data_IF_147634107840
#
_entry.id   IF_147634107840
#
_cell.length_a   1.000
_cell.length_b   1.000
_cell.length_c   1.000
_cell.angle_alpha   90.00
_cell.angle_beta   90.00
_cell.angle_gamma   90.00
#
_symmetry.space_group_name_H-M   'P 1'
#
loop_
_entity.id
_entity.type
_entity.pdbx_description
1 polymer ?
#
# COMPACT_ATOMS: atom_id res chain seq x y z
N UNK A 1 -60.87 28.20 -32.15
CA UNK A 1 -60.75 27.30 -31.03
C UNK A 1 -60.07 26.17 -31.26
N UNK A 2 -58.78 25.56 -30.41
CA UNK A 2 -57.78 26.61 -29.75
C UNK A 2 -56.49 26.07 -29.44
N UNK A 3 -55.62 27.16 -29.75
CA UNK A 3 -54.36 27.59 -29.96
C UNK A 3 -53.62 26.73 -28.70
N UNK A 4 -53.24 25.24 -28.78
CA UNK A 4 -52.08 25.28 -27.49
C UNK A 4 -51.03 25.58 -27.81
N UNK A 5 -50.91 26.72 -27.05
CA UNK A 5 -49.94 27.09 -26.22
C UNK A 5 -48.42 26.09 -26.22
N UNK A 6 -47.68 26.05 -27.44
CA UNK A 6 -46.22 24.93 -27.29
C UNK A 6 -45.72 25.71 -26.23
N UNK A 7 -45.39 25.31 -24.77
CA UNK A 7 -44.72 26.09 -23.97
C UNK A 7 -43.00 25.60 -24.90
N UNK A 8 -42.19 27.08 -24.52
CA UNK A 8 -41.17 26.56 -24.96
C UNK A 8 -40.35 25.57 -24.07
N UNK A 9 -40.81 25.33 -22.82
CA UNK A 9 -39.94 24.30 -21.86
C UNK A 9 -40.26 22.83 -22.08
N UNK A 10 -39.71 22.19 -22.84
CA UNK A 10 -39.93 20.74 -22.41
C UNK A 10 -39.32 20.38 -21.40
N UNK A 11 -40.73 19.29 -20.57
CA UNK A 11 -39.88 18.76 -19.21
C UNK A 11 -39.00 17.48 -19.38
N UNK A 12 -38.26 18.19 -18.30
CA UNK A 12 -36.75 17.09 -18.38
C UNK A 12 -37.28 15.62 -18.47
N UNK A 13 -36.68 15.28 -19.59
CA UNK A 13 -36.95 13.86 -19.65
C UNK A 13 -37.39 12.48 -18.47
N UNK A 14 -37.47 11.56 -18.58
CA UNK A 14 -37.95 10.81 -17.08
C UNK A 14 -37.14 9.63 -17.43
N UNK A 15 -35.77 9.45 -16.74
CA UNK A 15 -35.18 8.57 -16.49
C UNK A 15 -35.10 7.26 -15.59
N UNK A 16 -35.99 6.55 -15.77
CA UNK A 16 -35.68 5.05 -15.25
C UNK A 16 -34.56 4.23 -14.68
N UNK A 17 -34.39 3.98 -14.03
CA UNK A 17 -33.34 3.27 -13.75
C UNK A 17 -33.30 2.33 -12.40
N UNK A 18 -32.74 1.26 -12.44
CA UNK A 18 -32.72 0.62 -11.05
C UNK A 18 -31.32 1.05 -10.15
N UNK A 19 -30.84 2.06 -10.55
CA UNK A 19 -29.56 2.73 -10.00
C UNK A 19 -30.44 3.87 -8.76
N UNK A 20 -31.41 4.26 -8.60
CA UNK A 20 -31.87 5.10 -8.00
C UNK A 20 -30.99 6.12 -7.87
N UNK A 21 -30.63 7.30 -6.62
CA UNK A 21 -30.09 7.96 -6.56
C UNK A 21 -28.73 7.49 -6.91
N UNK A 22 -28.20 6.79 -7.43
CA UNK A 22 -26.92 6.71 -8.03
C UNK A 22 -26.96 6.56 -9.85
N UNK A 23 -28.41 6.64 -10.15
CA UNK A 23 -28.63 6.94 -11.44
C UNK A 23 -27.72 8.39 -12.13
N UNK A 24 -27.54 8.10 -13.46
CA UNK A 24 -26.36 8.91 -14.05
C UNK A 24 -27.41 9.41 -15.06
N UNK A 25 -28.31 9.09 -15.31
CA UNK A 25 -29.07 9.75 -16.39
C UNK A 25 -29.53 11.41 -15.92
N UNK A 26 -29.54 12.15 -17.23
CA UNK A 26 -30.28 13.07 -17.34
C UNK A 26 -31.36 13.44 -17.37
N UNK A 27 -32.09 14.07 -16.12
CA UNK A 27 -33.52 14.33 -16.26
C UNK A 27 -34.38 13.93 -14.80
N UNK A 28 -35.89 13.79 -14.80
CA UNK A 28 -36.63 13.39 -14.05
C UNK A 28 -35.89 12.18 -13.48
N UNK A 29 -34.94 11.52 -12.29
CA UNK A 29 -34.70 9.94 -12.35
C UNK A 29 -35.87 9.64 -11.30
N UNK A 30 -36.82 8.34 -11.99
CA UNK A 30 -37.55 7.09 -11.47
C UNK A 30 -36.78 5.78 -11.08
N UNK A 31 -36.73 5.60 -10.22
CA UNK A 31 -36.52 4.35 -9.47
C UNK A 31 -37.36 3.06 -9.89
N UNK A 32 -36.55 2.44 -11.19
CA UNK A 32 -37.42 1.12 -11.93
C UNK A 32 -36.75 -0.11 -11.39
N UNK A 33 -37.11 -0.75 -10.98
CA UNK A 33 -35.94 -2.52 -10.81
C UNK A 33 -36.02 -3.50 -11.91
N UNK A 34 -36.42 -2.70 -13.14
CA UNK A 34 -36.45 -3.58 -14.11
C UNK A 34 -35.99 -2.71 -14.89
N UNK A 35 -35.37 -1.96 -15.13
CA UNK A 35 -34.40 -1.19 -15.89
C UNK A 35 -33.27 -0.48 -15.28
N UNK A 36 -31.85 -0.74 -16.22
CA UNK A 36 -30.96 0.38 -16.51
C UNK A 36 -30.64 1.11 -17.61
N UNK A 37 -30.72 2.84 -17.32
CA UNK A 37 -30.56 3.67 -18.44
C UNK A 37 -29.30 3.44 -18.92
N UNK A 38 -29.33 3.35 -20.35
CA UNK A 38 -27.82 3.88 -20.91
C UNK A 38 -26.88 4.59 -20.68
N UNK A 39 -26.73 5.56 -19.50
CA UNK A 39 -25.97 6.34 -19.05
C UNK A 39 -25.19 5.65 -18.02
N UNK A 40 -26.47 5.03 -17.21
CA UNK A 40 -25.78 4.00 -16.14
C UNK A 40 -25.03 2.94 -16.84
N UNK A 41 -25.58 1.94 -18.00
CA UNK A 41 -25.22 1.05 -18.56
C UNK A 41 -23.40 1.33 -19.29
N UNK A 42 -23.39 2.40 -19.64
CA UNK A 42 -21.93 3.02 -19.77
C UNK A 42 -21.08 3.30 -18.80
N UNK A 43 -21.69 4.76 -18.09
CA UNK A 43 -20.99 5.03 -17.21
C UNK A 43 -20.30 4.02 -15.75
N UNK A 44 -20.82 3.51 -15.20
CA UNK A 44 -20.77 2.79 -14.58
C UNK A 44 -20.08 1.13 -14.87
N UNK A 45 -19.32 0.45 -13.45
CA UNK A 45 -18.57 0.02 -13.50
C UNK A 45 -19.71 -1.73 -13.36
N UNK A 46 -19.57 -2.26 -14.48
CA UNK A 46 -20.25 -3.20 -14.38
C UNK A 46 -20.30 -4.57 -13.45
N UNK A 47 -20.10 -4.55 -12.73
CA UNK A 47 -19.81 -4.98 -11.48
C UNK A 47 -20.53 -4.73 -10.45
N UNK A 48 -20.32 -3.41 -10.30
CA UNK A 48 -21.47 -2.30 -9.48
C UNK A 48 -23.01 -2.40 -10.34
N UNK A 49 -23.11 -2.37 -11.43
CA UNK A 49 -24.37 -2.40 -11.89
C UNK A 49 -24.83 -3.66 -11.80
N UNK A 50 -24.46 -4.97 -11.85
CA UNK A 50 -24.67 -6.46 -11.28
C UNK A 50 -24.57 -6.44 -9.97
N UNK A 51 -23.90 -5.64 -8.70
CA UNK A 51 -25.14 -5.56 -7.38
C UNK A 51 -26.11 -4.66 -7.21
N UNK A 52 -26.61 -3.84 -8.18
CA UNK A 52 -27.92 -3.03 -8.08
C UNK A 52 -28.62 -3.61 -8.59
N UNK A 53 -28.28 -4.80 -9.86
CA UNK A 53 -29.53 -5.90 -10.59
C UNK A 53 -29.53 -6.50 -10.04
N UNK A 54 -28.96 -7.37 -8.62
CA UNK A 54 -29.37 -8.87 -8.35
C UNK A 54 -30.52 -8.23 -7.13
N UNK A 55 -31.46 -9.27 -7.34
CA UNK A 55 -31.34 -10.26 -8.18
C UNK A 55 -32.12 -10.53 -9.31
N UNK A 56 -32.63 -9.34 -10.17
CA UNK A 56 -33.17 -9.00 -11.26
C UNK A 56 -32.17 -9.77 -12.53
N UNK A 57 -33.18 -10.00 -13.01
CA UNK A 57 -32.39 -11.21 -14.06
C UNK A 57 -32.25 -10.63 -15.49
N UNK A 58 -33.22 -10.08 -15.94
CA UNK A 58 -33.34 -9.05 -16.88
C UNK A 58 -32.26 -7.54 -16.80
N UNK A 59 -32.44 -7.25 -15.82
CA UNK A 59 -31.43 -5.72 -15.80
C UNK A 59 -29.55 -6.53 -15.87
N UNK A 60 -29.73 -7.35 -15.18
CA UNK A 60 -28.46 -8.17 -14.97
C UNK A 60 -28.22 -8.62 -16.73
N UNK A 61 -28.80 -9.22 -17.30
CA UNK A 61 -28.80 -9.63 -18.79
C UNK A 61 -28.25 -8.24 -19.60
N UNK A 62 -28.88 -7.08 -19.18
CA UNK A 62 -28.47 -5.67 -19.69
C UNK A 62 -27.13 -5.67 -19.99
N UNK A 63 -26.47 -5.46 -18.19
CA UNK A 63 -25.06 -5.60 -18.02
C UNK A 63 -24.59 -6.17 -18.60
N UNK A 64 -24.42 -7.74 -18.84
CA UNK A 64 -23.90 -7.98 -19.85
C UNK A 64 -23.67 -8.19 -21.24
N UNK A 65 -24.74 -7.65 -21.79
CA UNK A 65 -24.93 -7.46 -23.42
C UNK A 65 -23.81 -5.70 -23.34
N UNK A 66 -23.76 -5.03 -22.87
CA UNK A 66 -23.27 -3.89 -22.53
C UNK A 66 -21.35 -4.17 -22.34
N UNK A 67 -21.42 -5.20 -21.20
CA UNK A 67 -19.95 -6.05 -20.96
C UNK A 67 -19.70 -6.56 -22.13
N UNK A 68 -20.25 -7.20 -22.97
CA UNK A 68 -19.72 -8.05 -23.93
C UNK A 68 -19.73 -7.39 -25.14
N UNK A 69 -20.27 -5.82 -25.22
CA UNK A 69 -20.18 -4.88 -26.23
C UNK A 69 -18.96 -4.66 -26.25
N UNK A 70 -18.47 -3.91 -24.84
CA UNK A 70 -16.99 -3.26 -24.91
C UNK A 70 -15.86 -4.31 -25.07
N UNK A 71 -15.93 -5.46 -25.03
CA UNK A 71 -15.04 -6.56 -25.10
C UNK A 71 -14.85 -6.66 -26.83
N UNK A 72 -16.07 -7.05 -27.24
CA UNK A 72 -16.03 -6.45 -28.91
C UNK A 72 -14.82 -5.47 -29.24
N UNK A 73 -15.63 -4.40 -28.87
CA UNK A 73 -15.02 -2.89 -29.05
C UNK A 73 -13.73 -2.79 -29.20
N UNK A 74 -13.22 -3.29 -28.13
CA UNK A 74 -12.01 -3.44 -27.38
C UNK A 74 -10.82 -4.36 -28.47
N UNK A 75 -11.46 -5.76 -28.83
CA UNK A 75 -10.54 -6.35 -29.97
C UNK A 75 -11.07 -5.88 -30.82
N UNK A 76 -11.92 -4.94 -31.82
CA UNK A 76 -11.06 -4.53 -32.29
C UNK A 76 -10.48 -3.21 -33.01
N UNK A 77 -10.54 -2.53 -31.68
CA UNK A 77 -9.20 -1.48 -31.59
C UNK A 77 -8.15 -1.53 -31.67
N UNK A 78 -7.99 -3.22 -30.87
CA UNK A 78 -6.87 -3.75 -30.81
C UNK A 78 -6.49 -4.40 -32.03
N UNK A 79 -7.26 -4.91 -32.95
CA UNK A 79 -6.62 -5.34 -34.46
C UNK A 79 -5.90 -3.90 -34.92
N UNK A 80 -6.58 -2.86 -34.77
CA UNK A 80 -5.88 -1.52 -35.51
C UNK A 80 -4.41 -0.94 -34.45
N UNK A 81 -3.86 -2.04 -34.25
CA UNK A 81 -2.62 -1.33 -33.25
C UNK A 81 -2.54 -0.57 -32.14
N UNK A 82 -4.33 -0.07 -31.65
CA UNK A 82 -4.26 1.16 -30.65
C UNK A 82 -5.17 0.11 -29.39
N UNK A 83 -5.44 0.92 -28.32
CA UNK A 83 -5.81 0.13 -27.30
C UNK A 83 -6.75 1.27 -26.51
N UNK A 84 -7.74 0.49 -26.17
CA UNK A 84 -8.45 1.46 -25.17
C UNK A 84 -8.03 2.33 -24.31
N UNK A 85 -8.53 3.44 -23.82
CA UNK A 85 -7.72 4.14 -22.44
C UNK A 85 -7.54 3.13 -21.22
N UNK A 86 -6.95 3.20 -20.56
CA UNK A 86 -7.03 2.45 -19.04
C UNK A 86 -7.96 2.79 -18.34
N UNK A 87 -9.01 3.57 -18.41
CA UNK A 87 -10.03 4.05 -17.59
C UNK A 87 -11.20 2.74 -18.26
N UNK A 88 -11.31 2.50 -19.78
CA UNK A 88 -12.49 2.14 -20.49
C UNK A 88 -12.31 0.79 -20.70
N UNK A 89 -10.92 0.22 -20.89
CA UNK A 89 -10.22 -1.14 -21.44
C UNK A 89 -11.06 -1.68 -20.22
N UNK A 90 -11.63 -3.17 -20.52
CA UNK A 90 -11.99 -4.48 -19.64
C UNK A 90 -10.98 -4.89 -19.10
N UNK A 91 -9.34 -4.87 -19.72
CA UNK A 91 -8.79 -6.06 -18.72
C UNK A 91 -8.35 -4.82 -17.65
N UNK A 92 -8.69 -3.55 -17.24
CA UNK A 92 -8.33 -3.23 -16.06
C UNK A 92 -9.11 -3.11 -15.35
N UNK A 93 -11.06 -3.97 -15.38
CA UNK A 93 -11.64 -3.61 -14.23
C UNK A 93 -11.18 -4.07 -12.82
N UNK A 94 -10.14 -4.88 -12.77
CA UNK A 94 -10.38 -5.43 -11.02
C UNK A 94 -8.48 -4.94 -10.49
N UNK A 95 -8.41 -3.76 -11.49
CA UNK A 95 -7.05 -3.45 -11.14
C UNK A 95 -7.96 -1.68 -9.51
N UNK A 96 -6.62 -1.98 -8.60
CA UNK A 96 -6.97 -1.41 -7.34
C UNK A 96 -7.92 -0.30 -7.01
N UNK A 97 -7.16 0.79 -8.24
CA UNK A 97 -7.65 1.71 -8.31
C UNK A 97 -8.73 2.28 -9.10
N UNK A 98 -9.79 1.49 -9.57
CA UNK A 98 -11.27 0.74 -10.34
C UNK A 98 -12.06 0.72 -9.26
N UNK A 99 -11.58 0.38 -7.88
CA UNK A 99 -12.68 0.39 -6.60
C UNK A 99 -13.92 0.65 -6.78
N UNK A 100 -14.81 0.94 -5.78
CA UNK A 100 -16.06 1.56 -5.62
C UNK A 100 -15.48 2.88 -5.10
N UNK A 101 -14.62 2.98 -4.15
CA UNK A 101 -14.20 4.56 -3.75
C UNK A 101 -13.30 5.54 -4.20
N UNK A 102 -12.85 5.10 -5.88
CA UNK A 102 -11.79 5.67 -6.24
C UNK A 102 -12.50 5.31 -7.58
N UNK A 103 -13.94 4.92 -8.23
CA UNK A 103 -15.18 4.81 -8.90
C UNK A 103 -14.87 6.27 -9.61
N UNK A 104 -14.58 6.88 -10.65
CA UNK A 104 -14.58 7.94 -11.23
C UNK A 104 -15.55 8.45 -11.99
N UNK A 105 -16.79 8.43 -10.72
CA UNK A 105 -18.11 8.77 -11.08
C UNK A 105 -18.85 10.28 -12.17
N UNK A 106 -18.90 10.23 -13.08
CA UNK A 106 -19.26 11.03 -14.04
C UNK A 106 -18.29 11.76 -15.07
N UNK A 107 -17.01 10.85 -14.73
CA UNK A 107 -15.51 11.04 -15.43
C UNK A 107 -15.10 9.95 -17.07
N UNK A 108 -16.25 8.70 -17.07
CA UNK A 108 -16.23 8.05 -18.21
C UNK A 108 -16.32 9.14 -19.48
N UNK A 109 -15.83 9.74 -20.05
CA UNK A 109 -15.70 10.66 -21.01
C UNK A 109 -15.70 9.50 -22.46
N UNK A 110 -16.44 10.31 -23.64
CA UNK A 110 -15.73 8.91 -24.62
C UNK A 110 -14.10 9.71 -24.69
N UNK A 111 -13.53 8.55 -23.78
CA UNK A 111 -12.14 8.73 -23.84
C UNK A 111 -11.95 8.07 -25.00
N UNK A 112 -10.71 8.48 -26.20
CA UNK A 112 -10.73 7.88 -27.18
C UNK A 112 -9.28 6.60 -27.18
N UNK A 113 -9.55 5.61 -28.07
CA UNK A 113 -8.18 5.05 -28.10
C UNK A 113 -6.81 5.37 -28.34
N UNK A 114 -5.94 4.78 -27.34
CA UNK A 114 -4.65 5.39 -26.50
C UNK A 114 -3.32 4.37 -27.69
N UNK A 115 -1.99 4.72 -27.97
CA UNK A 115 -1.15 3.72 -28.44
C UNK A 115 -0.65 2.92 -27.72
N UNK A 116 -0.58 2.77 -26.10
CA UNK A 116 -0.04 1.76 -25.65
C UNK A 116 -0.92 1.58 -24.64
N UNK A 117 -1.24 0.27 -24.51
CA UNK A 117 -2.11 -0.18 -23.33
C UNK A 117 -1.45 -0.60 -22.12
N UNK A 118 -2.67 -0.03 -20.92
CA UNK A 118 -2.74 0.47 -19.81
C UNK A 118 -2.54 2.07 -19.76
N UNK A 119 -1.93 3.07 -21.19
CA UNK A 119 -2.07 3.96 -20.44
C UNK A 119 -3.62 5.08 -20.63
N UNK A 120 -3.56 6.07 -19.78
CA UNK A 120 -4.65 7.01 -19.66
C UNK A 120 -4.49 7.72 -21.12
N UNK A 121 -5.44 8.30 -21.63
CA UNK A 121 -5.76 8.93 -22.68
C UNK A 121 -5.66 10.57 -22.07
N UNK A 122 -5.31 11.62 -23.08
CA UNK A 122 -4.64 13.14 -22.31
C UNK A 122 -5.52 13.39 -21.62
N UNK A 123 -6.46 13.51 -22.19
CA UNK A 123 -7.97 13.62 -21.46
C UNK A 123 -8.20 13.36 -19.93
N UNK A 124 -7.96 11.87 -19.82
CA UNK A 124 -8.59 11.34 -18.79
C UNK A 124 -7.22 11.36 -17.83
N UNK A 125 -5.75 11.87 -18.32
CA UNK A 125 -4.68 11.59 -17.92
C UNK A 125 -4.41 13.69 -17.17
N UNK A 126 -4.50 14.62 -18.22
CA UNK A 126 -4.59 15.70 -17.30
C UNK A 126 -5.63 16.22 -16.70
N UNK A 127 -6.86 15.71 -16.52
CA UNK A 127 -7.97 16.29 -16.13
C UNK A 127 -8.07 15.61 -14.57
N UNK A 128 -7.44 14.18 -14.66
CA UNK A 128 -8.07 13.55 -12.90
C UNK A 128 -6.77 13.10 -12.46
N UNK A 129 -5.77 12.34 -13.30
CA UNK A 129 -4.88 11.37 -12.46
C UNK A 129 -3.84 12.60 -11.65
N UNK A 130 -4.12 14.03 -12.56
CA UNK A 130 -3.02 14.99 -11.58
C UNK A 130 -3.61 15.54 -10.42
N UNK A 131 -5.11 15.56 -9.94
CA UNK A 131 -5.62 15.80 -9.44
C UNK A 131 -6.15 15.13 -8.02
N UNK A 132 -5.74 13.75 -8.37
CA UNK A 132 -6.50 12.88 -7.35
C UNK A 132 -5.55 11.58 -6.94
N UNK A 133 -6.08 10.67 -5.76
CA UNK A 133 -4.99 10.26 -4.79
C UNK A 133 -4.61 8.35 -6.07
N UNK A 134 -4.98 8.62 -6.96
CA UNK A 134 -4.59 7.84 -8.18
C UNK A 134 -3.14 7.71 -8.71
N UNK A 135 -2.78 8.97 -8.87
CA UNK A 135 -1.18 9.34 -9.46
C UNK A 135 -0.32 8.22 -9.10
N UNK A 136 -0.14 7.73 -7.72
CA UNK A 136 0.38 6.43 -7.29
C UNK A 136 0.45 5.25 -8.33
N UNK A 137 -0.74 4.75 -9.37
CA UNK A 137 -0.91 3.56 -9.87
C UNK A 137 -0.63 4.11 -11.30
N UNK A 138 0.09 5.43 -11.48
CA UNK A 138 0.48 5.38 -13.34
C UNK A 138 1.28 6.40 -12.83
N UNK A 139 2.08 5.85 -13.63
CA UNK A 139 3.78 6.57 -14.22
C UNK A 139 3.07 8.20 -14.50
N UNK A 140 4.31 8.90 -14.12
CA UNK A 140 4.26 10.56 -14.84
C UNK A 140 3.77 11.00 -16.04
N UNK A 141 3.78 9.59 -16.90
CA UNK A 141 3.21 9.77 -18.56
C UNK A 141 2.26 8.99 -18.50
N UNK A 142 1.29 8.36 -17.46
CA UNK A 142 -0.07 8.18 -17.53
C UNK A 142 -0.32 6.31 -17.98
N UNK A 143 0.82 6.09 -17.91
CA UNK A 143 0.88 4.33 -18.01
C UNK A 143 0.66 3.68 -16.66
N UNK A 144 -0.25 2.26 -16.83
CA UNK A 144 -0.42 1.79 -15.42
C UNK A 144 1.17 1.22 -15.33
N UNK A 145 1.19 1.51 -13.61
CA UNK A 145 2.56 0.59 -13.32
C UNK A 145 3.22 -0.61 -13.73
N UNK A 146 1.56 -1.23 -13.74
CA UNK A 146 2.18 -2.99 -14.24
C UNK A 146 2.07 -3.36 -15.49
N UNK A 147 1.82 -2.28 -16.28
CA UNK A 147 2.16 -2.35 -17.41
C UNK A 147 3.25 -1.81 -17.76
N UNK A 148 3.66 -0.16 -17.68
CA UNK A 148 5.10 -0.14 -17.44
C UNK A 148 6.10 -1.23 -17.05
N UNK A 149 5.76 -1.59 -15.70
CA UNK A 149 6.36 -2.74 -15.30
C UNK A 149 6.50 -3.94 -16.39
N UNK A 150 5.93 -4.84 -17.04
CA UNK A 150 5.43 -5.76 -18.27
C UNK A 150 6.63 -5.35 -19.42
N UNK A 151 6.30 -3.89 -20.23
CA UNK A 151 7.26 -3.18 -20.79
C UNK A 151 8.61 -3.22 -20.30
N UNK A 152 9.02 -2.74 -19.38
CA UNK A 152 10.33 -2.60 -18.69
C UNK A 152 10.77 -3.89 -18.63
N UNK A 153 10.19 -5.00 -18.36
CA UNK A 153 10.70 -6.31 -18.60
C UNK A 153 10.74 -6.95 -19.52
N UNK A 154 10.31 -6.75 -20.61
CA UNK A 154 10.24 -7.07 -22.44
C UNK A 154 11.21 -6.54 -23.32
N UNK A 155 11.88 -5.11 -22.38
CA UNK A 155 12.79 -3.80 -22.95
C UNK A 155 13.99 -4.62 -22.40
N UNK A 156 14.47 -5.12 -21.57
CA UNK A 156 15.61 -5.98 -20.70
C UNK A 156 15.82 -7.46 -21.13
N UNK A 157 14.70 -8.11 -21.78
CA UNK A 157 14.59 -9.36 -22.14
C UNK A 157 14.46 -9.80 -23.84
N UNK A 158 15.75 -8.39 -24.78
CA UNK A 158 16.42 -8.95 -26.05
C UNK A 158 17.28 -9.79 -26.27
N UNK A 159 17.43 -10.91 -25.41
CA UNK A 159 18.54 -12.29 -26.15
C UNK A 159 17.31 -13.52 -25.25
N UNK A 160 17.61 -14.81 -26.32
CA UNK A 160 16.88 -15.97 -25.76
C UNK A 160 15.53 -15.74 -26.00
N UNK A 161 14.76 -16.47 -27.09
CA UNK A 161 13.73 -16.52 -27.00
C UNK A 161 13.20 -18.10 -26.61
N UNK A 162 12.33 -18.06 -25.72
CA UNK A 162 11.34 -19.59 -25.49
C UNK A 162 9.91 -19.20 -25.41
N UNK A 163 9.41 -19.77 -26.51
CA UNK A 163 7.84 -19.85 -26.80
C UNK A 163 7.66 -20.85 -25.70
N UNK A 164 6.71 -20.12 -24.61
CA UNK A 164 5.90 -21.24 -24.01
C UNK A 164 4.56 -21.25 -24.48
N UNK A 165 3.75 -22.09 -24.97
CA UNK A 165 2.77 -22.32 -25.20
C UNK A 165 2.04 -22.22 -24.09
N UNK A 166 0.89 -21.46 -24.76
CA UNK A 166 -0.22 -20.97 -23.82
C UNK A 166 -1.33 -21.60 -23.44
N UNK A 167 -1.19 -22.99 -22.36
CA UNK A 167 -1.66 -23.94 -22.08
C UNK A 167 -2.83 -23.13 -21.07
N UNK A 168 -4.37 -22.88 -21.83
CA UNK A 168 -5.30 -22.36 -20.40
C UNK A 168 -5.78 -23.55 -20.14
N UNK A 169 -5.66 -23.36 -18.91
CA UNK A 169 -6.64 -23.97 -17.48
C UNK A 169 -7.54 -22.82 -16.84
N UNK A 170 -8.46 -23.35 -17.41
CA UNK A 170 -9.51 -22.83 -16.66
C UNK A 170 -9.66 -23.30 -14.87
N UNK A 171 -9.40 -22.50 -14.33
CA UNK A 171 -9.69 -22.37 -12.97
C UNK A 171 -10.91 -22.94 -12.31
N UNK A 172 -11.75 -23.36 -11.87
CA UNK A 172 -13.20 -23.83 -11.73
C UNK A 172 -13.95 -22.69 -11.09
N UNK A 173 -14.72 -22.38 -11.66
CA UNK A 173 -15.84 -21.59 -11.36
C UNK A 173 -16.30 -21.28 -9.69
N UNK A 174 -15.75 -21.80 -8.92
CA UNK A 174 -16.12 -21.97 -7.56
C UNK A 174 -15.43 -20.96 -6.80
N UNK A 175 -14.54 -20.05 -7.43
CA UNK A 175 -14.08 -18.64 -6.29
C UNK A 175 -14.36 -17.76 -6.99
N UNK A 176 -15.14 -16.91 -7.59
CA UNK A 176 -15.57 -15.69 -8.05
C UNK A 176 -17.19 -15.38 -7.28
N UNK A 177 -17.37 -16.08 -6.00
CA UNK A 177 -18.68 -15.19 -5.36
C UNK A 177 -17.65 -14.94 -4.70
N UNK A 178 -17.09 -14.02 -4.13
CA UNK A 178 -16.69 -13.08 -3.14
C UNK A 178 -17.17 -11.15 -3.52
N UNK A 179 -18.22 -10.95 -3.13
CA UNK A 179 -18.78 -9.76 -3.58
C UNK A 179 -18.02 -8.93 -2.25
N UNK A 180 -17.73 -7.28 -2.90
CA UNK A 180 -17.90 -6.83 -1.53
C UNK A 180 -18.98 -7.15 -0.52
N UNK A 181 -18.47 -7.26 0.68
CA UNK A 181 -19.14 -7.59 1.75
C UNK A 181 -19.66 -6.55 2.53
N UNK A 182 -20.77 -6.11 3.17
CA UNK A 182 -21.18 -5.03 3.92
C UNK A 182 -19.59 -4.70 4.36
N UNK A 183 -19.21 -3.64 5.05
CA UNK A 183 -18.45 -2.79 5.86
C UNK A 183 -18.99 -4.36 6.91
N UNK A 184 -17.83 -4.89 7.09
CA UNK A 184 -17.42 -6.44 7.84
C UNK A 184 -18.21 -5.69 9.01
N UNK A 185 -19.49 -6.25 9.65
CA UNK A 185 -20.26 -6.14 10.75
C UNK A 185 -19.24 -6.99 11.57
N UNK A 186 -19.06 -6.00 12.80
CA UNK A 186 -17.17 -5.91 13.67
C UNK A 186 -17.23 -7.49 13.93
N UNK A 187 -16.96 -8.05 13.66
CA UNK A 187 -16.86 -9.72 13.74
C UNK A 187 -15.01 -10.16 13.72
N UNK A 188 -14.89 -10.47 15.08
CA UNK A 188 -13.81 -10.98 15.18
C UNK A 188 -13.93 -12.09 15.79
N UNK A 189 -12.87 -13.37 15.31
CA UNK A 189 -12.54 -14.60 16.03
C UNK A 189 -12.57 -14.92 17.43
N UNK A 190 -12.14 -13.51 17.47
CA UNK A 190 -11.97 -13.53 19.21
C UNK A 190 -13.42 -12.72 19.77
N UNK A 191 -14.83 -12.86 19.22
CA UNK A 191 -15.36 -12.18 19.50
C UNK A 191 -15.81 -11.42 20.78
N UNK A 192 -16.13 -11.66 21.72
CA UNK A 192 -15.94 -10.86 23.07
C UNK A 192 -15.08 -10.50 23.81
N UNK A 193 -14.01 -11.42 23.67
CA UNK A 193 -12.27 -11.11 24.05
C UNK A 193 -12.10 -10.33 22.99
N UNK A 194 -12.56 -9.74 22.24
CA UNK A 194 -11.75 -8.32 21.09
C UNK A 194 -12.00 -7.26 21.57
N UNK A 195 -11.06 -6.88 22.13
CA UNK A 195 -10.97 -5.23 23.27
C UNK A 195 -11.23 -4.05 22.07
N UNK A 196 -11.77 -4.06 20.85
CA UNK A 196 -12.03 -3.08 20.02
C UNK A 196 -13.23 -2.21 20.84
N UNK A 197 -14.13 -2.83 21.19
CA UNK A 197 -14.91 -2.12 22.08
C UNK A 197 -15.51 -2.99 23.12
N UNK A 198 -16.30 -2.12 24.07
CA UNK A 198 -16.72 -2.47 24.90
C UNK A 198 -17.70 -3.87 25.16
N UNK A 199 -17.50 -4.79 25.74
CA UNK A 199 -17.99 -5.92 25.31
C UNK A 199 -17.77 -7.23 24.46
N UNK A 200 -17.15 -6.28 23.61
CA UNK A 200 -16.58 -7.20 22.49
C UNK A 200 -17.22 -6.96 21.18
N UNK A 201 -16.94 -7.86 20.49
CA UNK A 201 -17.41 -8.13 18.91
C UNK A 201 -18.31 -9.10 18.69
N UNK A 202 -19.20 -9.42 17.96
CA UNK A 202 -19.50 -10.60 17.76
C UNK A 202 -18.79 -11.72 16.88
N UNK A 203 -18.87 -13.28 17.20
CA UNK A 203 -17.81 -13.93 16.94
C UNK A 203 -17.98 -14.46 14.93
N UNK A 204 -16.45 -14.17 14.56
CA UNK A 204 -16.54 -13.70 13.47
C UNK A 204 -15.39 -15.09 12.48
N UNK A 205 -15.58 -15.21 11.52
CA UNK A 205 -14.39 -15.93 10.78
C UNK A 205 -13.18 -15.60 10.90
N UNK A 206 -12.58 -14.39 10.98
CA UNK A 206 -11.46 -13.84 10.84
C UNK A 206 -10.93 -13.10 11.95
N UNK A 207 -9.74 -12.82 12.17
CA UNK A 207 -9.36 -11.70 12.75
C UNK A 207 -9.64 -9.80 12.50
N UNK A 208 -10.31 -9.50 13.05
CA UNK A 208 -10.59 -7.85 13.00
C UNK A 208 -9.15 -6.97 12.25
N UNK A 209 -9.16 -6.24 11.68
CA UNK A 209 -8.49 -5.19 11.73
C UNK A 209 -7.71 -4.52 13.35
N UNK A 210 -8.75 -4.10 14.23
CA UNK A 210 -7.96 -3.94 15.50
C UNK A 210 -7.20 -4.94 15.98
N UNK A 211 -7.83 -6.18 16.41
CA UNK A 211 -6.87 -7.34 17.06
C UNK A 211 -5.82 -7.49 15.86
N UNK A 212 -5.77 -7.16 14.54
CA UNK A 212 -4.47 -7.56 13.96
C UNK A 212 -3.39 -6.09 14.09
N UNK A 213 -3.99 -5.19 14.55
CA UNK A 213 -2.72 -4.29 15.14
C UNK A 213 -1.65 -4.99 16.31
N UNK A 214 -2.37 -5.52 17.02
CA UNK A 214 -2.09 -6.17 18.34
C UNK A 214 -0.33 -6.72 17.88
N UNK A 215 0.11 -7.27 19.20
CA UNK A 215 1.73 -7.62 18.81
C UNK A 215 0.95 -9.57 19.17
N UNK A 216 1.75 -10.31 18.29
CA UNK A 216 1.78 -11.69 18.40
C UNK A 216 1.80 -12.42 19.58
N UNK A 217 2.25 -11.88 20.17
CA UNK A 217 2.72 -12.59 21.60
C UNK A 217 1.32 -11.99 22.13
N UNK A 218 0.58 -11.10 22.15
CA UNK A 218 -0.59 -10.46 23.01
C UNK A 218 -2.01 -11.59 22.39
N UNK A 219 -1.80 -11.77 21.12
CA UNK A 219 -3.10 -12.26 20.15
C UNK A 219 -2.81 -13.82 20.51
N UNK A 220 -1.45 -14.62 20.55
CA UNK A 220 -1.32 -15.63 21.45
C UNK A 220 -1.99 -15.91 22.83
N UNK A 221 -1.36 -15.61 23.94
CA UNK A 221 -2.16 -15.24 25.33
C UNK A 221 -3.54 -15.21 25.28
N UNK A 222 -3.96 -14.09 23.90
CA UNK A 222 -5.42 -13.84 24.27
C UNK A 222 -6.20 -15.12 23.44
N UNK A 223 -5.65 -15.65 22.59
CA UNK A 223 -6.26 -16.82 22.28
C UNK A 223 -5.79 -17.94 22.97
N UNK A 224 -5.19 -18.47 24.03
CA UNK A 224 -4.97 -19.69 25.22
C UNK A 224 -6.13 -19.36 25.80
N UNK A 225 -6.70 -18.07 26.61
CA UNK A 225 -7.84 -17.53 27.10
C UNK A 225 -8.96 -17.93 26.71
N UNK A 226 -8.94 -18.22 25.85
CA UNK A 226 -10.21 -18.75 24.95
C UNK A 226 -10.67 -20.01 24.38
N UNK A 227 -12.32 -20.38 24.57
CA UNK A 227 -12.76 -21.66 24.38
C UNK A 227 -12.05 -22.21 23.03
N UNK A 228 -11.55 -21.61 21.61
CA UNK A 228 -11.64 -21.57 20.05
C UNK A 228 -10.02 -21.41 20.26
N UNK A 229 -9.06 -21.97 21.61
CA UNK A 229 -7.56 -21.69 20.86
C UNK A 229 -7.44 -22.10 20.20
N UNK A 230 -7.37 -23.22 19.56
CA UNK A 230 -6.86 -23.93 18.27
C UNK A 230 -6.82 -23.04 16.95
N UNK A 231 -7.95 -23.13 16.99
CA UNK A 231 -8.95 -21.94 15.73
C UNK A 231 -8.10 -20.96 15.21
N UNK A 232 -7.96 -20.26 16.93
CA UNK A 232 -7.25 -18.83 16.54
C UNK A 232 -6.09 -18.53 16.50
N UNK A 233 -5.55 -19.36 17.17
CA UNK A 233 -3.96 -19.76 16.94
C UNK A 233 -3.70 -20.36 15.52
N UNK A 234 -4.48 -20.95 14.90
CA UNK A 234 -4.27 -21.14 13.40
C UNK A 234 -4.48 -20.04 12.63
N UNK A 235 -5.22 -19.09 12.77
CA UNK A 235 -5.14 -17.58 12.35
C UNK A 235 -4.66 -16.48 12.22
N UNK A 236 -4.12 -16.67 13.77
CA UNK A 236 -2.75 -16.14 13.85
C UNK A 236 -1.48 -16.63 13.60
N UNK A 237 -1.60 -17.69 12.85
CA UNK A 237 -0.36 -18.33 12.26
C UNK A 237 -0.12 -17.94 10.70
N UNK A 238 -1.94 -18.19 10.18
CA UNK A 238 -2.23 -17.76 8.69
C UNK A 238 -1.66 -16.31 8.33
N UNK A 239 -2.39 -15.32 9.59
CA UNK A 239 -1.66 -14.04 9.30
C UNK A 239 -0.32 -13.59 9.40
N UNK A 240 0.39 -14.23 10.22
CA UNK A 240 1.76 -14.48 10.35
C UNK A 240 2.37 -14.48 9.11
N UNK A 241 1.92 -15.24 8.43
CA UNK A 241 2.77 -15.72 6.92
C UNK A 241 2.43 -15.05 5.70
N UNK A 242 0.80 -14.35 5.79
CA UNK A 242 0.87 -13.40 5.18
C UNK A 242 1.67 -11.82 5.58
N UNK A 243 1.90 -11.69 6.49
CA UNK A 243 3.52 -10.75 6.39
C UNK A 243 4.60 -10.81 6.11
N UNK A 244 5.05 -12.20 6.08
CA UNK A 244 6.19 -12.63 5.58
C UNK A 244 6.43 -13.06 4.14
N UNK A 245 5.12 -13.59 3.63
CA UNK A 245 5.39 -13.19 2.19
C UNK A 245 5.04 -12.00 1.40
N UNK A 246 4.69 -10.78 2.30
CA UNK A 246 4.05 -9.48 1.89
C UNK A 246 5.58 -8.50 2.36
N UNK A 247 6.61 -8.97 3.17
CA UNK A 247 7.42 -8.63 3.53
C UNK A 247 8.33 -8.93 2.59
N UNK A 248 8.83 -10.34 2.15
CA UNK A 248 9.71 -10.53 1.29
C UNK A 248 9.60 -10.40 0.12
N UNK A 249 8.46 -10.25 -0.68
CA UNK A 249 7.52 -9.61 -1.41
C UNK A 249 8.43 -8.07 -1.98
N UNK A 250 7.74 -7.23 -0.98
CA UNK A 250 8.56 -6.12 -0.97
C UNK A 250 10.01 -5.85 -1.07
N UNK A 251 10.58 -6.65 -0.37
CA UNK A 251 11.99 -6.25 -0.35
C UNK A 251 12.10 -6.98 -1.70
N UNK A 252 11.98 -7.81 -2.31
CA UNK A 252 12.59 -8.34 -3.43
C UNK A 252 12.24 -7.73 -4.35
N UNK A 253 11.30 -6.89 -4.64
CA UNK A 253 10.97 -5.50 -5.44
C UNK A 253 11.61 -3.79 -5.22
N UNK A 254 11.88 -4.14 -4.23
CA UNK A 254 12.56 -2.63 -3.78
C UNK A 254 11.34 -1.95 -3.54
N UNK A 255 9.88 -2.48 -3.14
CA UNK A 255 8.84 -1.56 -2.62
C UNK A 255 8.69 -0.97 -1.52
N UNK A 256 8.10 -0.03 -1.05
CA UNK A 256 7.87 0.59 -0.06
C UNK A 256 7.54 -0.39 1.27
N UNK A 257 8.31 -0.79 2.55
CA UNK A 257 8.13 -1.43 3.37
C UNK A 257 7.06 -1.79 3.68
N UNK A 258 7.42 -2.76 4.84
CA UNK A 258 5.90 -2.64 6.12
C UNK A 258 6.49 -1.85 7.05
N UNK A 259 5.30 -1.05 8.24
CA UNK A 259 5.73 -0.46 9.33
C UNK A 259 6.33 -1.64 9.91
N UNK A 260 7.34 -1.07 10.95
CA UNK A 260 8.12 -1.85 11.84
C UNK A 260 7.02 -2.69 13.04
N UNK A 261 5.91 -2.05 13.11
CA UNK A 261 4.73 -2.85 14.00
C UNK A 261 4.56 -4.13 13.47
N UNK A 262 4.68 -4.04 12.04
CA UNK A 262 4.18 -5.34 11.05
C UNK A 262 5.07 -6.15 10.08
N UNK A 263 6.72 -5.45 10.25
CA UNK A 263 7.85 -6.52 9.76
C UNK A 263 7.91 -7.21 10.99
N UNK A 264 7.85 -8.47 10.11
CA UNK A 264 8.22 -10.08 10.56
C UNK A 264 9.37 -9.52 11.58
N UNK A 265 10.32 -9.00 10.93
CA UNK A 265 11.83 -9.08 11.49
C UNK A 265 11.85 -8.15 12.98
N UNK A 266 10.76 -7.15 13.45
CA UNK A 266 10.88 -6.85 14.79
C UNK A 266 9.93 -7.79 15.36
N UNK A 267 8.85 -8.77 14.96
CA UNK A 267 8.09 -9.50 16.32
C UNK A 267 8.65 -9.86 17.36
N UNK A 268 9.54 -9.85 17.61
CA UNK A 268 10.61 -10.04 18.84
C UNK A 268 11.31 -9.39 19.53
N UNK A 269 11.12 -8.37 19.14
CA UNK A 269 11.52 -7.00 19.69
C UNK A 269 10.48 -6.35 21.01
N UNK A 270 11.32 -6.36 22.30
CA UNK A 270 10.39 -6.14 23.41
C UNK A 270 9.62 -5.07 23.72
N UNK A 271 9.83 -3.56 22.64
CA UNK A 271 9.21 -2.73 22.48
C UNK A 271 7.99 -3.06 21.40
N UNK A 272 8.21 -3.80 20.88
CA UNK A 272 6.87 -4.41 19.90
C UNK A 272 5.99 -5.29 20.45
N UNK A 273 6.34 -6.02 21.34
CA UNK A 273 5.50 -7.21 22.28
C UNK A 273 4.69 -6.41 23.39
N UNK A 274 5.00 -5.08 23.87
CA UNK A 274 3.72 -4.85 24.64
C UNK A 274 3.07 -3.57 23.57
N UNK A 275 3.54 -2.96 22.23
CA UNK A 275 2.95 -2.02 21.64
C UNK A 275 1.04 -2.61 21.05
N UNK A 276 -0.01 -1.66 21.49
CA UNK A 276 -1.01 -1.90 20.81
C UNK A 276 -1.30 -0.34 20.28
N UNK A 277 -1.55 0.13 19.27
CA UNK A 277 -1.95 1.39 18.88
C UNK A 277 -3.51 2.03 19.25
N UNK A 278 -4.02 0.72 19.78
CA UNK A 278 -5.87 1.06 20.51
C UNK A 278 -6.41 1.47 19.37
N UNK A 279 -6.14 1.05 17.76
CA UNK A 279 -6.97 1.27 16.62
C UNK A 279 -7.33 0.64 15.51
N UNK A 280 -8.24 0.57 14.61
CA UNK A 280 -8.84 -0.36 13.95
C UNK A 280 -8.24 -0.16 12.37
N UNK A 281 -7.66 1.23 12.36
CA UNK A 281 -6.94 1.79 10.85
C UNK A 281 -5.80 0.07 10.64
N UNK A 282 -5.89 0.63 9.39
CA UNK A 282 -4.61 -0.76 8.92
C UNK A 282 -2.90 0.15 9.09
N UNK A 283 -2.54 -0.47 9.30
CA UNK A 283 -0.75 -0.10 8.95
C UNK A 283 -0.35 0.59 7.98
N UNK A 284 0.60 1.19 7.55
CA UNK A 284 0.97 2.48 6.44
C UNK A 284 2.13 1.41 5.91
N UNK A 285 2.66 1.66 4.58
CA UNK A 285 3.63 1.44 4.64
C UNK A 285 5.22 2.67 4.65
N UNK A 286 6.34 2.29 4.37
CA UNK A 286 7.22 3.36 4.96
C UNK A 286 8.23 3.17 4.49
N UNK A 287 9.43 4.12 4.00
CA UNK A 287 10.39 4.05 3.09
C UNK A 287 11.70 3.21 3.18
N UNK A 288 11.76 3.02 4.95
CA UNK A 288 13.35 2.74 5.23
C UNK A 288 12.24 1.18 6.16
N UNK A 289 12.98 0.27 6.01
CA UNK A 289 12.74 -0.75 7.36
C UNK A 289 13.28 0.32 8.48
N UNK A 290 12.42 -1.03 9.63
CA UNK A 290 12.24 -0.77 10.92
C UNK A 290 11.82 0.65 10.88
N UNK A 291 10.98 1.37 10.42
CA UNK A 291 10.27 2.69 10.28
C UNK A 291 9.39 2.39 10.57
N UNK A 292 8.65 3.48 11.82
CA UNK A 292 7.43 3.61 12.29
C UNK A 292 6.24 3.79 10.92
N UNK A 293 4.88 3.67 10.57
CA UNK A 293 4.46 4.36 9.87
C UNK A 293 3.73 5.70 10.52
N UNK A 294 3.78 6.99 10.38
CA UNK A 294 3.58 7.80 10.79
C UNK A 294 2.15 7.83 11.81
N UNK A 295 0.85 6.88 11.85
CA UNK A 295 -0.15 6.33 12.34
C UNK A 295 0.67 6.07 13.60
N UNK A 296 1.37 4.98 13.29
CA UNK A 296 2.07 4.23 14.65
C UNK A 296 2.71 5.36 15.47
N UNK A 297 3.97 5.54 14.97
CA UNK A 297 4.50 6.84 15.63
C UNK A 297 3.51 7.39 16.54
N UNK A 298 2.68 8.47 15.53
CA UNK A 298 2.11 8.74 16.51
C UNK A 298 1.37 8.37 18.18
N UNK A 299 0.91 6.90 17.21
CA UNK A 299 0.21 6.59 18.56
C UNK A 299 1.09 6.23 19.82
N UNK A 300 2.43 5.92 19.25
CA UNK A 300 3.55 5.73 20.66
C UNK A 300 3.98 6.94 20.90
N UNK A 301 3.78 7.90 20.42
CA UNK A 301 4.14 9.30 21.30
C UNK A 301 2.89 9.70 22.28
N UNK A 302 1.09 9.40 21.45
CA UNK A 302 0.36 9.64 22.54
C UNK A 302 0.16 8.71 24.13
N UNK A 303 0.52 7.52 23.40
CA UNK A 303 1.09 6.35 25.26
C UNK A 303 2.11 6.51 25.67
N UNK A 304 2.61 7.88 25.47
CA UNK A 304 4.11 8.12 26.15
C UNK A 304 4.84 6.94 26.34
N UNK A 305 5.36 5.54 24.95
CA UNK A 305 5.75 4.76 25.09
C UNK A 305 7.68 5.11 25.71
N UNK A 306 7.52 4.39 26.74
CA UNK A 306 9.06 4.35 26.96
C UNK A 306 10.09 3.91 26.02
N UNK A 307 9.97 3.25 25.39
CA UNK A 307 10.81 2.23 24.04
C UNK A 307 10.87 3.33 22.97
N UNK A 308 10.56 4.33 23.09
CA UNK A 308 10.28 5.49 21.62
C UNK A 308 12.12 6.01 21.67
N UNK A 309 12.81 6.00 22.81
CA UNK A 309 13.94 6.54 23.14
C UNK A 309 14.89 6.02 22.29
N UNK A 310 14.54 4.27 21.94
CA UNK A 310 15.07 3.73 20.80
C UNK A 310 15.56 3.67 19.18
N UNK A 311 13.69 4.69 18.88
CA UNK A 311 14.22 5.60 17.81
C UNK A 311 14.54 6.76 17.41
N UNK A 312 15.41 7.15 16.94
CA UNK A 312 15.69 8.62 15.94
C UNK A 312 14.83 8.77 14.92
N UNK A 313 13.30 9.44 15.70
CA UNK A 313 12.41 9.73 14.90
C UNK A 313 10.90 8.79 15.00
N UNK A 314 10.70 8.42 13.97
CA UNK A 314 10.18 7.49 13.46
C UNK A 314 10.93 5.93 12.90
N UNK A 315 12.19 6.07 13.56
CA UNK A 315 13.33 4.95 12.66
C UNK A 315 13.67 4.10 13.50
N UNK A 316 14.02 2.81 13.52
CA UNK A 316 14.66 2.11 15.23
C UNK A 316 15.86 2.01 14.48
N UNK A 317 16.67 2.51 15.95
CA UNK A 317 18.29 2.26 16.31
C UNK A 317 18.75 4.05 15.72
N UNK A 318 19.77 4.63 15.98
CA UNK A 318 20.10 5.88 15.75
C UNK A 318 21.52 5.53 14.58
N UNK A 319 21.75 6.46 13.78
CA UNK A 319 22.94 6.17 12.31
C UNK A 319 23.44 6.15 13.18
N UNK A 320 24.69 5.60 12.54
CA UNK A 320 26.50 5.28 12.60
C UNK A 320 26.62 7.02 12.97
N UNK A 321 27.74 7.13 14.08
CA UNK A 321 28.15 8.34 14.08
C UNK A 321 29.00 9.16 12.69
N UNK A 322 29.58 8.13 12.08
CA UNK A 322 30.12 8.76 11.08
C UNK A 322 29.40 8.87 9.78
N UNK A 323 27.61 8.94 9.76
CA UNK A 323 27.14 9.38 8.95
C UNK A 323 25.74 9.88 9.17
N UNK A 324 25.86 10.25 10.89
CA UNK A 324 25.28 11.07 11.58
C UNK A 324 25.05 12.65 10.51
N UNK A 325 24.11 13.10 10.11
CA UNK A 325 24.29 14.34 10.08
C UNK A 325 24.56 15.59 10.75
N UNK A 326 23.85 14.85 12.01
CA UNK A 326 24.23 16.01 13.15
C UNK A 326 24.99 16.36 13.87
N UNK A 327 25.89 15.14 13.87
CA UNK A 327 27.63 15.42 13.49
C UNK A 327 28.31 16.18 12.45
N UNK A 328 27.93 16.82 11.09
CA UNK A 328 28.26 17.55 10.39
C UNK A 328 28.93 18.83 10.74
N UNK A 329 29.07 19.14 12.03
CA UNK A 329 29.16 20.77 12.21
C UNK A 329 30.69 21.03 12.19
N UNK A 330 31.18 21.93 11.85
CA UNK A 330 32.76 22.34 11.95
C UNK A 330 33.34 22.40 13.39
N UNK A 331 32.91 22.84 13.65
CA UNK A 331 33.18 22.14 15.85
C UNK A 331 33.55 20.98 15.93
N UNK A 332 32.79 19.93 15.04
CA UNK A 332 32.76 18.53 16.01
C UNK A 332 33.74 17.66 14.41
N UNK A 333 34.55 18.75 13.58
CA UNK A 333 35.99 19.04 12.75
C UNK A 333 36.94 17.60 13.63
N UNK A 334 36.98 17.92 14.75
CA UNK A 334 38.41 17.62 15.99
C UNK A 334 38.40 15.87 15.92
N UNK A 335 37.10 15.40 16.27
CA UNK A 335 37.54 13.64 16.56
C UNK A 335 37.12 13.20 14.96
N UNK A 336 36.69 13.93 13.70
CA UNK A 336 36.75 13.30 12.48
C UNK A 336 37.63 13.42 11.63
N UNK A 337 38.44 13.64 11.99
CA UNK A 337 39.63 14.32 11.48
C UNK A 337 41.17 12.77 11.87
N UNK A 338 41.00 12.89 13.57
CA UNK A 338 40.83 11.06 14.31
C UNK A 338 42.62 11.56 14.58
N UNK A 339 43.35 10.79 15.16
CA UNK A 339 44.31 11.21 15.89
C UNK A 339 45.24 11.28 15.10
N UNK A 340 46.51 12.26 15.27
CA UNK A 340 47.47 12.59 14.15
C UNK A 340 48.93 11.77 15.03
N UNK A 341 49.60 11.21 13.39
CA UNK A 341 50.91 10.44 13.73
C UNK A 341 52.03 12.12 14.18
N UNK A 342 53.06 11.25 14.53
CA UNK A 342 54.17 11.76 14.64
C UNK A 342 55.22 12.91 13.53
N UNK A 343 54.40 12.75 12.43
CA UNK A 343 54.47 13.72 11.51
C UNK A 343 53.10 14.75 11.13
N UNK A 344 52.41 15.04 12.02
CA UNK A 344 51.00 15.17 12.07
C UNK A 344 49.97 14.96 10.84
N UNK A 345 50.15 13.80 10.31
CA UNK A 345 49.12 13.53 9.69
C UNK A 345 48.01 12.55 10.09
N UNK A 346 46.61 12.58 10.01
CA UNK A 346 45.65 11.70 10.26
C UNK A 346 46.00 10.34 9.78
N UNK A 347 45.59 9.32 10.96
CA UNK A 347 45.41 8.14 10.27
C UNK A 347 44.72 7.52 8.56
N UNK A 348 45.39 6.78 7.58
CA UNK A 348 44.34 6.99 6.59
C UNK A 348 43.11 5.90 6.94
N UNK A 349 42.62 4.96 8.24
CA UNK A 349 41.89 4.31 8.04
C UNK A 349 40.96 4.82 9.08
N UNK A 350 40.87 6.07 9.82
CA UNK A 350 40.00 6.81 10.39
C UNK A 350 38.72 7.80 9.58
N UNK A 351 39.08 8.22 8.36
CA UNK A 351 37.97 8.74 7.74
C UNK A 351 37.34 7.41 6.79
N UNK A 352 35.67 7.78 6.36
CA UNK A 352 35.31 5.99 5.70
C UNK A 352 35.71 6.49 4.32
N UNK A 353 36.38 5.39 3.90
CA UNK A 353 36.12 5.23 2.30
C UNK A 353 34.85 4.66 1.85
N UNK A 354 34.26 5.32 0.99
CA UNK A 354 32.81 4.62 0.26
C UNK A 354 32.74 3.57 -0.54
N UNK A 355 34.25 3.47 -1.05
CA UNK A 355 34.37 2.25 -2.12
C UNK A 355 34.77 1.23 -1.13
N UNK A 356 35.84 1.28 0.01
CA UNK A 356 36.11 -0.10 0.72
C UNK A 356 35.22 -0.30 1.90
N UNK A 357 34.12 0.46 2.31
CA UNK A 357 33.91 0.34 3.95
C UNK A 357 32.48 0.18 3.69
N UNK A 358 32.01 0.13 2.37
CA UNK A 358 30.55 0.56 2.09
C UNK A 358 29.69 1.31 2.75
N UNK A 359 27.88 0.79 3.15
CA UNK A 359 27.13 1.32 3.79
C UNK A 359 27.46 1.50 5.27
N UNK A 360 26.99 1.78 6.10
CA UNK A 360 26.67 2.13 7.69
C UNK A 360 25.41 1.43 7.98
N UNK A 361 25.60 0.57 8.80
CA UNK A 361 24.35 -0.05 9.46
C UNK A 361 23.48 1.17 10.76
N UNK A 362 22.53 0.65 11.16
CA UNK A 362 22.14 1.65 12.01
C UNK A 362 22.37 1.30 13.59
N UNK A 363 22.79 1.82 14.41
CA UNK A 363 23.17 1.21 16.22
C UNK A 363 22.71 1.82 17.29
N UNK A 364 21.93 0.45 17.95
CA UNK A 364 21.31 0.56 19.28
C UNK A 364 21.48 2.14 19.99
N UNK A 365 22.62 2.88 19.89
CA UNK A 365 22.40 4.06 20.88
C UNK A 365 22.72 5.13 19.95
N UNK A 366 22.81 6.46 20.77
CA UNK A 366 23.08 7.28 20.12
C UNK A 366 24.49 7.44 20.03
N UNK A 367 24.98 8.29 18.93
CA UNK A 367 26.21 8.76 19.45
C UNK A 367 27.12 7.47 19.57
N UNK A 368 26.28 6.18 18.73
CA UNK A 368 27.23 4.84 18.31
C UNK A 368 28.07 4.79 17.11
N UNK A 369 29.14 3.89 17.16
CA UNK A 369 29.74 3.24 16.11
C UNK A 369 28.78 2.57 15.44
N UNK A 370 28.82 1.94 13.90
CA UNK A 370 28.14 0.51 14.08
C UNK A 370 29.34 -0.52 13.85
N UNK A 371 29.10 -2.00 13.90
CA UNK A 371 29.90 -2.81 14.26
C UNK A 371 31.26 -2.57 13.35
N UNK A 372 30.78 -2.56 11.66
CA UNK A 372 31.73 -2.22 10.63
C UNK A 372 32.59 -1.29 10.89
N UNK A 373 32.28 -0.31 11.57
CA UNK A 373 33.18 1.30 11.61
C UNK A 373 33.79 1.15 13.15
N UNK A 374 33.39 0.28 14.06
CA UNK A 374 33.86 -0.17 15.30
C UNK A 374 35.31 -0.81 14.67
N UNK A 375 34.34 -1.92 14.59
CA UNK A 375 35.92 -3.36 13.93
C UNK A 375 36.83 -2.61 13.52
N UNK A 376 36.71 -1.14 12.19
CA UNK A 376 37.56 -0.68 11.68
C UNK A 376 38.13 0.25 12.55
N UNK A 377 37.78 0.63 13.58
CA UNK A 377 38.40 2.00 14.12
C UNK A 377 39.16 1.40 15.39
N UNK A 378 38.92 0.28 16.02
CA UNK A 378 39.17 0.43 17.86
C UNK A 378 40.58 -0.16 17.70
N UNK A 379 41.05 -0.14 17.21
CA UNK A 379 42.41 -0.79 16.74
C UNK A 379 43.40 0.57 16.28
N UNK A 380 42.91 1.39 15.54
CA UNK A 380 44.09 3.38 15.49
C UNK A 380 44.17 3.64 16.83
N UNK A 381 45.77 3.66 16.92
CA UNK A 381 46.17 4.34 18.12
C UNK A 381 45.59 6.06 18.25
N UNK A 382 44.82 5.81 19.72
CA UNK A 382 43.92 7.21 19.82
C UNK A 382 42.65 7.30 19.53
N UNK A 383 41.95 6.13 19.30
CA UNK A 383 40.72 5.85 19.70
C UNK A 383 39.93 6.17 20.55
N UNK A 384 40.40 5.89 21.67
CA UNK A 384 39.73 5.62 23.00
C UNK A 384 39.54 7.31 23.48
N UNK A 385 40.57 7.84 23.04
CA UNK A 385 40.43 9.49 23.22
C UNK A 385 38.75 10.02 22.55
N UNK A 386 38.49 9.40 21.74
CA UNK A 386 37.12 9.91 21.39
C UNK A 386 35.76 9.18 21.29
N UNK A 387 36.25 8.14 21.30
CA UNK A 387 35.05 6.78 21.75
C UNK A 387 35.49 5.99 22.73
N UNK A 388 34.35 4.87 23.55
CA UNK A 388 34.39 4.39 24.38
C UNK A 388 35.18 2.64 23.46
N UNK A 389 36.08 2.28 24.34
CA UNK A 389 36.56 0.77 23.66
C UNK A 389 35.43 -0.53 23.73
N UNK A 390 34.49 -0.37 24.76
CA UNK A 390 33.83 -1.65 24.66
C UNK A 390 32.53 -1.10 23.46
N UNK A 391 31.62 -0.30 23.52
CA UNK A 391 30.68 0.03 22.73
C UNK A 391 30.72 0.72 21.35
N UNK A 392 31.70 1.67 21.36
CA UNK A 392 32.11 2.43 20.15
C UNK A 392 31.30 3.99 20.46
N UNK A 393 30.66 4.22 21.39
CA UNK A 393 30.00 5.41 21.67
C UNK A 393 31.34 6.79 21.96
N UNK A 394 30.98 7.28 20.58
CA UNK A 394 31.42 8.91 21.41
C UNK A 394 31.07 9.47 22.06
N UNK A 395 31.95 9.95 22.81
CA UNK A 395 32.48 10.41 24.64
C UNK A 395 31.35 11.86 24.56
N UNK A 396 31.04 12.06 25.43
CA UNK A 396 30.49 13.00 25.75
C UNK A 396 30.54 14.56 25.14
N UNK A 397 32.22 14.77 25.89
CA UNK A 397 32.49 15.60 25.08
C UNK A 397 33.07 16.01 23.71
N UNK A 398 32.22 15.61 22.60
CA UNK A 398 32.51 15.52 21.20
C UNK A 398 31.23 14.76 20.70
N UNK A 399 29.81 14.63 20.98
CA UNK A 399 28.88 14.18 21.09
C UNK A 399 28.05 15.26 21.15
N UNK A 400 26.50 15.04 20.34
CA UNK A 400 25.32 15.85 20.61
C UNK A 400 24.20 15.19 21.48
#
# INVERSE_FOLDING_TARGET
MASAFESPFKPPPIVECISGSHCLGIGKKIHNTDRVCADCLQRHDPQQLRVWTNPNTAASLLVDEEATRKQVLKRNIEARGRYLCAFEDPDFQHCRWRLYDLNLRGTRLDCPSVRKKGAACSRCWRRRLRKIRIAQYFTPTGLCHEEANKLAIRSAGSEEGIELHQEKNCVPLYSLLVMLAPPPKPHCAFGTACGSRSGGQDQGPDICSWCKNMSFDALYKQAEAHANTRLLKHLIDMYMHQLERDSSERIRKGWACLCACKDPEYRFSAWRCDFNPQDSRLCGTVRHRGQLCARCYRKAQEQASPWLVEFDGDRFGFPCVFEDPRLRRPIDSNWKIGPRNQHGEPDPSWEKDPRRDGRCERTRFKNQLCQRCFNRMCEIRGFGRYFDTEWGILRGNYGV
#
